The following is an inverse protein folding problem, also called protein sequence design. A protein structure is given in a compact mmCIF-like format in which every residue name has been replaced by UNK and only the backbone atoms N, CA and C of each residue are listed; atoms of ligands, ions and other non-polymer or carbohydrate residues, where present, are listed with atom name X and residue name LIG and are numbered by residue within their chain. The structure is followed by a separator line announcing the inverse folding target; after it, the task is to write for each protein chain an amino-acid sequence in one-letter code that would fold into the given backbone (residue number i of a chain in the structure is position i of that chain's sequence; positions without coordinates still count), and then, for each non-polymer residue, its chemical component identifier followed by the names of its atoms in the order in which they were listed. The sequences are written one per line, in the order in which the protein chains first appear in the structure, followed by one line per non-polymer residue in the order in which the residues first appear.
data_IF_827972143514
#
_entry.id   IF_827972143514
#
_cell.length_a   1.000
_cell.length_b   1.000
_cell.length_c   1.000
_cell.angle_alpha   90.00
_cell.angle_beta   90.00
_cell.angle_gamma   90.00
#
_symmetry.space_group_name_H-M   'P 1'
#
loop_
_entity.id
_entity.type
_entity.pdbx_description
1 polymer ?
#
# COMPACT_ATOMS: atom_id res chain seq x y z
N UNK A 1 -2.42 4.24 41.38
CA UNK A 1 -1.48 3.44 41.47
C UNK A 1 -2.00 2.03 40.72
N UNK A 2 -1.09 2.14 39.68
CA UNK A 2 -1.47 0.88 38.93
C UNK A 2 -0.85 -0.29 39.74
N UNK A 3 -1.88 -1.27 39.63
CA UNK A 3 -1.55 -2.56 40.47
C UNK A 3 -0.41 -3.06 39.27
N UNK A 4 1.18 -4.11 40.30
CA UNK A 4 1.66 -4.66 39.98
C UNK A 4 1.64 -5.75 38.33
N UNK A 5 0.79 -6.13 38.53
CA UNK A 5 -0.19 -6.85 37.32
C UNK A 5 -0.07 -6.32 35.87
N UNK A 6 -0.81 -4.60 36.42
CA UNK A 6 -0.95 -3.99 35.08
C UNK A 6 0.14 -3.88 34.53
N UNK A 7 1.30 -3.46 35.27
CA UNK A 7 2.79 -3.24 34.75
C UNK A 7 3.37 -4.46 33.89
N UNK A 8 3.18 -5.02 34.59
CA UNK A 8 4.04 -6.32 33.81
C UNK A 8 3.29 -6.82 32.73
N UNK A 9 1.79 -6.84 32.22
CA UNK A 9 1.03 -6.98 31.47
C UNK A 9 1.36 -6.04 30.24
N UNK A 10 1.14 -4.53 30.40
CA UNK A 10 1.91 -3.76 29.68
C UNK A 10 3.30 -3.80 29.14
N UNK A 11 4.10 -4.22 29.86
CA UNK A 11 5.80 -4.32 29.65
C UNK A 11 5.38 -5.71 28.70
N UNK A 12 4.96 -6.69 28.57
CA UNK A 12 4.88 -7.57 27.95
C UNK A 12 4.23 -7.90 26.49
N UNK A 13 3.10 -6.81 26.60
CA UNK A 13 2.41 -6.27 25.08
C UNK A 13 3.59 -5.14 24.50
N UNK A 14 4.31 -4.69 24.94
CA UNK A 14 5.26 -3.75 24.48
C UNK A 14 6.32 -4.43 24.04
N UNK A 15 6.79 -5.58 25.02
CA UNK A 15 8.08 -6.57 23.84
C UNK A 15 6.99 -7.01 23.19
N UNK A 16 6.58 -7.96 22.95
CA UNK A 16 6.01 -8.59 22.04
C UNK A 16 5.85 -7.55 20.45
N UNK A 17 5.16 -6.57 20.97
CA UNK A 17 4.77 -5.27 19.72
C UNK A 17 6.16 -4.81 19.36
N UNK A 18 7.62 -4.75 20.36
CA UNK A 18 8.98 -5.03 19.43
C UNK A 18 9.19 -6.19 18.59
N UNK A 19 9.08 -7.60 19.24
CA UNK A 19 9.55 -8.15 17.98
C UNK A 19 8.26 -8.54 17.35
N UNK A 20 7.22 -8.36 17.11
CA UNK A 20 6.35 -8.01 15.63
C UNK A 20 7.40 -7.14 14.82
N UNK A 21 7.14 -5.77 15.20
CA UNK A 21 8.38 -5.39 14.56
C UNK A 21 9.71 -5.49 13.94
N UNK A 22 10.79 -5.86 14.06
CA UNK A 22 11.85 -6.91 13.99
C UNK A 22 11.38 -7.55 12.96
N UNK A 23 10.52 -8.75 13.25
CA UNK A 23 9.95 -9.66 12.19
C UNK A 23 9.32 -9.13 11.14
N UNK A 24 8.64 -8.08 10.93
CA UNK A 24 8.39 -7.14 10.06
C UNK A 24 9.05 -6.00 9.66
N UNK A 25 10.40 -6.21 9.81
CA UNK A 25 11.73 -5.31 9.30
C UNK A 25 12.54 -6.35 8.71
N UNK A 26 12.68 -7.56 8.81
CA UNK A 26 13.28 -8.88 8.74
C UNK A 26 12.57 -9.00 7.20
N UNK A 27 11.39 -9.23 7.37
CA UNK A 27 10.68 -9.62 6.02
C UNK A 27 10.33 -8.71 4.75
N UNK A 28 10.33 -7.45 5.35
CA UNK A 28 10.31 -6.37 4.81
C UNK A 28 11.74 -6.51 3.78
N UNK A 29 13.00 -6.19 4.45
CA UNK A 29 14.17 -6.26 3.67
C UNK A 29 14.15 -7.77 2.86
N UNK A 30 13.98 -8.90 2.95
CA UNK A 30 14.28 -10.54 2.26
C UNK A 30 12.81 -9.67 1.22
N UNK A 31 11.69 -9.54 1.50
CA UNK A 31 10.70 -9.10 -0.09
C UNK A 31 11.52 -7.93 -0.89
N UNK A 32 12.44 -7.51 -0.47
CA UNK A 32 13.27 -5.97 -1.23
C UNK A 32 14.80 -6.87 -1.77
N UNK A 33 15.30 -7.71 -1.46
CA UNK A 33 16.23 -8.32 -2.01
C UNK A 33 15.47 -9.36 -3.10
N UNK A 34 14.64 -10.10 -2.61
CA UNK A 34 13.97 -10.55 -3.34
C UNK A 34 13.28 -10.39 -4.61
N UNK A 35 12.95 -9.20 -4.67
CA UNK A 35 12.52 -8.01 -5.49
C UNK A 35 13.07 -7.60 -6.87
N UNK A 36 14.51 -7.37 -6.18
CA UNK A 36 15.70 -6.93 -6.93
C UNK A 36 16.58 -7.88 -7.50
N UNK A 37 16.10 -9.36 -7.16
CA UNK A 37 16.74 -10.73 -8.16
C UNK A 37 15.57 -10.56 -9.02
N UNK A 38 14.31 -10.34 -9.12
CA UNK A 38 13.20 -10.71 -9.89
C UNK A 38 13.24 -9.69 -11.38
N UNK A 39 13.47 -9.03 -10.78
CA UNK A 39 13.53 -7.46 -11.61
C UNK A 39 14.64 -7.44 -12.17
N UNK A 40 15.94 -8.57 -12.05
CA UNK A 40 17.04 -8.68 -12.67
C UNK A 40 16.62 -9.73 -14.00
N UNK A 41 15.72 -10.65 -14.12
CA UNK A 41 15.28 -11.72 -14.59
C UNK A 41 14.27 -10.95 -15.80
N UNK A 42 14.85 -11.56 -17.31
CA UNK A 42 14.32 -10.67 -18.31
C UNK A 42 12.73 -11.75 -18.23
N UNK A 43 12.53 -12.55 -18.16
CA UNK A 43 11.26 -13.15 -18.07
C UNK A 43 10.22 -12.94 -17.46
N UNK A 44 10.89 -12.09 -15.79
CA UNK A 44 9.90 -11.49 -14.91
C UNK A 44 9.55 -9.70 -15.64
N UNK A 45 10.38 -9.42 -16.02
CA UNK A 45 10.16 -8.05 -16.66
C UNK A 45 9.08 -8.08 -17.97
N UNK A 46 9.29 -9.23 -18.61
CA UNK A 46 7.97 -9.12 -19.63
C UNK A 46 6.81 -9.50 -19.12
N UNK A 47 6.66 -10.11 -17.79
CA UNK A 47 5.23 -10.47 -17.05
C UNK A 47 5.04 -8.84 -16.63
N UNK A 48 5.63 -8.30 -16.13
CA UNK A 48 5.33 -7.22 -15.48
C UNK A 48 4.94 -6.19 -16.54
N UNK A 49 5.56 -6.22 -18.21
CA UNK A 49 5.07 -5.30 -18.93
C UNK A 49 3.82 -5.56 -19.70
N UNK A 50 3.47 -6.93 -19.47
CA UNK A 50 2.31 -7.45 -19.74
C UNK A 50 1.19 -6.98 -19.25
N UNK A 51 1.15 -7.43 -17.81
CA UNK A 51 0.36 -6.98 -16.75
C UNK A 51 0.02 -5.10 -16.53
N UNK A 52 0.54 -4.56 -17.19
CA UNK A 52 0.57 -3.01 -17.47
C UNK A 52 -0.04 -2.27 -18.73
N UNK A 53 -0.22 -3.45 -19.49
CA UNK A 53 -1.10 -3.49 -21.23
C UNK A 53 -2.03 -4.38 -20.83
N UNK A 54 -2.31 -4.65 -19.71
CA UNK A 54 -3.72 -4.95 -19.32
C UNK A 54 -4.69 -4.38 -18.61
N UNK A 55 -5.68 -4.35 -19.22
CA UNK A 55 -6.68 -4.12 -18.37
C UNK A 55 -7.34 -4.29 -17.13
N UNK A 56 -7.64 -3.51 -16.03
CA UNK A 56 -7.48 -4.46 -14.78
C UNK A 56 -8.80 -5.17 -14.46
N UNK A 57 -9.25 -5.61 -13.71
CA UNK A 57 -10.55 -5.61 -13.26
C UNK A 57 -11.74 -4.70 -12.25
N UNK A 58 -12.79 -4.73 -12.88
CA UNK A 58 -13.29 -3.59 -11.29
C UNK A 58 -12.99 -3.73 -9.90
N UNK A 59 -12.40 -5.21 -9.31
CA UNK A 59 -12.42 -5.14 -7.94
C UNK A 59 -10.53 -4.81 -7.61
N UNK A 60 -10.02 -5.07 -8.57
CA UNK A 60 -8.60 -4.31 -8.56
C UNK A 60 -8.78 -2.97 -8.84
N UNK A 61 -9.23 -1.71 -9.56
CA UNK A 61 -10.04 -0.52 -9.43
C UNK A 61 -10.38 -0.20 -8.46
N UNK A 62 -11.24 -0.83 -7.45
CA UNK A 62 -11.73 -0.90 -6.09
C UNK A 62 -11.03 -0.43 -5.12
N UNK A 63 -9.84 -1.48 -4.82
CA UNK A 63 -8.72 -1.98 -4.10
C UNK A 63 -7.88 -0.40 -3.91
N UNK A 64 -7.98 -0.29 -5.64
CA UNK A 64 -6.43 1.09 -5.98
C UNK A 64 -7.49 2.34 -5.10
N UNK A 65 -8.73 2.30 -5.78
CA UNK A 65 -9.83 3.87 -5.14
C UNK A 65 -10.13 3.66 -3.96
N UNK A 66 -9.87 2.97 -2.87
CA UNK A 66 -9.89 2.68 -1.29
C UNK A 66 -8.24 3.06 -0.77
N UNK A 67 -6.99 2.68 -1.56
CA UNK A 67 -6.12 3.07 -1.64
C UNK A 67 -5.89 4.17 -1.27
N UNK A 68 -6.17 5.15 -2.60
CA UNK A 68 -6.14 6.90 -2.27
C UNK A 68 -7.35 7.45 -1.89
N UNK A 69 -8.58 6.67 -1.51
CA UNK A 69 -9.33 7.07 -0.31
C UNK A 69 -8.23 7.42 1.03
N UNK A 70 -7.97 6.54 1.45
CA UNK A 70 -7.22 6.25 2.64
C UNK A 70 -5.78 7.53 2.35
N UNK A 71 -5.35 7.78 1.70
CA UNK A 71 -4.18 8.35 1.53
C UNK A 71 -4.65 9.71 1.61
N UNK A 72 -6.06 10.29 1.23
CA UNK A 72 -6.75 11.35 0.79
C UNK A 72 -6.70 11.83 2.74
N UNK A 73 -7.36 10.52 3.07
CA UNK A 73 -7.96 11.29 4.84
C UNK A 73 -6.68 11.04 5.32
N UNK A 74 -5.76 10.32 5.18
CA UNK A 74 -4.55 10.56 5.94
C UNK A 74 -3.61 11.80 5.82
N UNK A 75 -3.49 12.41 4.93
CA UNK A 75 -2.99 13.78 4.71
C UNK A 75 -4.00 15.04 5.06
N UNK A 76 -5.39 14.48 5.19
CA UNK A 76 -6.21 15.31 6.15
C UNK A 76 -6.23 15.52 7.26
N UNK A 77 -5.72 14.35 7.75
CA UNK A 77 -5.90 14.43 9.28
C UNK A 77 -4.81 14.45 9.51
N UNK A 78 -3.67 13.75 8.87
CA UNK A 78 -2.55 13.55 9.71
C UNK A 78 -1.07 14.53 8.59
N UNK A 79 -0.99 15.24 8.61
CA UNK A 79 -0.43 15.82 7.64
C UNK A 79 1.09 15.50 7.73
N UNK A 80 1.31 15.06 9.17
CA UNK A 80 2.97 15.04 9.25
C UNK A 80 3.29 13.48 9.46
N UNK A 81 2.02 12.47 8.76
CA UNK A 81 2.20 11.28 8.38
C UNK A 81 3.95 10.83 7.82
N UNK A 82 4.45 11.46 6.57
CA UNK A 82 5.23 11.38 6.05
C UNK A 82 6.53 11.26 6.33
N UNK A 83 6.40 12.30 7.22
CA UNK A 83 7.89 12.40 8.79
C UNK A 83 7.95 11.72 9.80
N UNK A 84 6.74 10.48 9.89
CA UNK A 84 6.79 9.71 10.89
C UNK A 84 7.39 8.45 10.04
N UNK A 85 7.75 7.74 11.71
CA UNK A 85 8.46 6.60 11.72
C UNK A 85 7.88 4.83 11.74
N UNK A 86 8.15 3.87 10.96
CA UNK A 86 7.59 2.62 10.79
C UNK A 86 6.16 2.73 11.84
N UNK A 87 6.57 2.86 13.22
CA UNK A 87 5.44 2.81 14.32
C UNK A 87 4.78 3.50 14.28
N UNK A 88 4.65 4.50 13.70
CA UNK A 88 4.00 5.96 13.91
C UNK A 88 2.86 5.97 12.82
N UNK A 89 3.18 5.23 11.92
CA UNK A 89 2.78 5.12 10.24
C UNK A 89 1.81 3.48 10.26
N UNK A 90 2.42 2.79 11.29
CA UNK A 90 1.67 1.49 11.44
C UNK A 90 0.32 2.04 12.20
N UNK A 91 0.19 2.71 13.78
CA UNK A 91 -0.63 3.24 14.78
C UNK A 91 -1.50 3.95 13.47
N UNK A 92 -1.42 5.07 12.56
CA UNK A 92 -2.02 5.72 11.73
C UNK A 92 -3.00 5.11 10.59
N UNK A 93 -2.29 4.22 9.81
CA UNK A 93 -3.06 3.44 9.25
C UNK A 93 -4.05 2.10 10.32
N UNK A 94 -3.50 1.90 11.30
CA UNK A 94 -4.76 1.35 12.25
C UNK A 94 -6.06 2.46 12.83
N UNK A 95 -5.40 3.73 13.06
CA UNK A 95 -6.59 4.91 13.72
C UNK A 95 -7.40 4.71 12.35
N UNK A 96 -7.09 5.38 11.12
CA UNK A 96 -7.66 5.20 9.97
C UNK A 96 -8.30 4.10 9.26
N UNK A 97 -8.33 3.25 9.67
CA UNK A 97 -9.15 2.16 9.05
C UNK A 97 -9.97 2.05 10.10
N UNK A 98 -9.99 1.98 11.59
CA UNK A 98 -11.02 1.80 12.59
C UNK A 98 -12.01 3.33 12.40
N UNK A 99 -12.17 4.45 13.03
CA UNK A 99 -12.00 5.88 12.90
C UNK A 99 -13.05 5.65 11.06
N UNK A 100 -12.34 5.87 10.08
CA UNK A 100 -12.83 6.82 8.95
C UNK A 100 -13.13 5.60 8.00
N UNK A 101 -13.29 3.83 8.40
CA UNK A 101 -13.46 2.58 7.34
C UNK A 101 -14.77 3.31 6.32
N UNK A 102 -16.15 3.76 6.82
CA UNK A 102 -17.27 4.23 6.61
C UNK A 102 -17.01 5.17 5.26
N UNK A 103 -16.00 5.89 5.77
CA UNK A 103 -15.54 7.17 4.83
C UNK A 103 -14.86 6.93 3.61
N UNK A 104 -13.80 6.20 3.91
CA UNK A 104 -13.00 5.52 3.04
C UNK A 104 -14.06 4.50 1.64
N UNK A 105 -14.85 4.27 2.04
CA UNK A 105 -15.90 3.36 1.09
C UNK A 105 -16.64 4.01 0.08
N UNK A 106 -17.08 5.24 1.28
CA UNK A 106 -17.76 6.14 0.36
C UNK A 106 -16.58 6.77 -0.81
N UNK A 107 -16.03 7.81 -0.38
CA UNK A 107 -14.66 8.13 -1.25
C UNK A 107 -14.18 7.24 -2.10
N UNK A 108 -14.05 6.02 -1.96
CA UNK A 108 -13.77 5.26 -2.69
C UNK A 108 -14.44 4.91 -4.29
N UNK A 109 -15.67 4.85 -3.29
CA UNK A 109 -17.26 4.31 -4.55
C UNK A 109 -16.99 6.06 -5.47
N UNK A 110 -16.72 7.29 -4.84
CA UNK A 110 -16.81 8.18 -5.69
C UNK A 110 -15.81 8.57 -6.60
N UNK A 111 -14.38 8.08 -6.08
CA UNK A 111 -12.73 8.10 -6.72
C UNK A 111 -13.66 6.91 -7.69
N UNK A 112 -14.18 5.86 -8.03
CA UNK A 112 -13.91 4.49 -9.14
C UNK A 112 -14.09 5.29 -10.00
N UNK A 113 -15.09 6.15 -10.96
CA UNK A 113 -14.94 6.38 -12.17
C UNK A 113 -13.75 7.27 -12.72
N UNK A 114 -13.16 7.90 -11.77
CA UNK A 114 -11.77 8.57 -11.89
C UNK A 114 -10.48 7.75 -12.54
N UNK A 115 -10.85 6.37 -11.53
CA UNK A 115 -9.66 5.83 -11.26
C UNK A 115 -9.90 4.60 -12.36
N UNK A 116 -10.92 4.61 -13.06
CA UNK A 116 -11.19 3.96 -14.41
C UNK A 116 -10.74 4.61 -15.38
N UNK A 117 -11.17 5.84 -16.23
CA UNK A 117 -10.93 6.75 -16.41
C UNK A 117 -9.08 6.89 -16.88
N UNK A 118 -8.13 7.35 -15.30
CA UNK A 118 -7.18 6.82 -15.53
C UNK A 118 -6.34 5.88 -15.92
N UNK A 119 -6.93 4.50 -15.60
CA UNK A 119 -6.25 3.13 -15.64
C UNK A 119 -6.47 2.82 -17.24
N UNK A 120 -7.48 3.13 -18.06
CA UNK A 120 -7.70 3.26 -19.44
C UNK A 120 -6.61 4.07 -20.23
N UNK A 121 -6.30 5.15 -19.54
CA UNK A 121 -5.03 6.04 -20.23
C UNK A 121 -3.65 5.33 -20.05
N UNK A 122 -3.63 4.57 -18.92
CA UNK A 122 -2.30 4.63 -18.24
C UNK A 122 -2.21 3.18 -19.54
N UNK A 123 -2.77 2.00 -19.66
CA UNK A 123 -3.26 0.98 -20.32
C UNK A 123 -2.99 1.67 -21.71
N UNK A 124 -3.60 2.45 -22.29
CA UNK A 124 -3.54 3.31 -23.78
C UNK A 124 -2.26 3.52 -23.98
N UNK A 125 -1.54 4.30 -22.84
CA UNK A 125 0.19 4.85 -23.24
C UNK A 125 1.11 3.89 -22.90
N UNK A 126 0.77 2.80 -22.29
CA UNK A 126 1.43 1.71 -22.22
C UNK A 126 2.15 0.76 -23.47
N UNK A 127 0.60 0.83 -24.26
CA UNK A 127 0.31 -0.13 -25.36
C UNK A 127 1.05 0.85 -26.67
N UNK A 128 1.12 1.91 -26.50
CA UNK A 128 1.60 3.10 -27.87
C UNK A 128 3.13 3.33 -27.14
N UNK A 129 3.44 3.35 -26.27
CA UNK A 129 5.41 3.06 -26.10
C UNK A 129 5.58 1.50 -26.36
N UNK A 130 4.98 0.56 -26.62
CA UNK A 130 5.38 -0.26 -26.74
C UNK A 130 4.99 -0.75 -28.15
N UNK A 131 4.70 0.40 -29.06
CA UNK A 131 4.54 0.61 -30.51
C UNK A 131 5.45 1.08 -30.97
N UNK A 132 6.22 1.95 -30.09
CA UNK A 132 7.29 3.53 -30.76
C UNK A 132 8.79 2.32 -30.41
N UNK A 133 8.79 1.76 -30.10
CA UNK A 133 10.22 0.79 -29.26
C UNK A 133 10.33 -0.51 -29.69
N UNK A 134 10.59 -1.12 -31.31
CA UNK A 134 10.45 -2.23 -31.99
C UNK A 134 11.46 -2.86 -31.71
N UNK A 135 12.52 -2.46 -30.74
CA UNK A 135 13.44 -3.76 -30.19
C UNK A 135 12.73 -4.01 -28.31
N UNK A 136 11.71 -3.74 -27.61
CA UNK A 136 11.33 -3.59 -26.10
C UNK A 136 10.83 -5.60 -26.52
#
# INVERSE_FOLDING_TARGET
MKKFRELTDEIEEAVMKRLDLAKLRKRSKEQSIRMRRLMKNPAYKKKVELKKKRMKSTPELLVRAQKKARDMIRKKFYPKYDEMGREGKAKVNQMVSLKHGPKISKIAKKLLPKIKIQSRELVKRARELSKSDPDA
#
